data_IF_623888000635
#
_entry.id   IF_623888000635
#
_cell.length_a   1.000
_cell.length_b   1.000
_cell.length_c   1.000
_cell.angle_alpha   90.00
_cell.angle_beta   90.00
_cell.angle_gamma   90.00
#
_symmetry.space_group_name_H-M   'P 1'
#
loop_
_entity.id
_entity.type
_entity.pdbx_description
1 polymer ?
#
# COMPACT_ATOMS: atom_id res chain seq x y z
N UNK A 1 77.12 10.58 -18.50
CA UNK A 1 76.91 11.36 -19.70
C UNK A 1 75.51 11.41 -19.59
N UNK A 2 75.04 12.82 -19.60
CA UNK A 2 73.25 12.66 -19.14
C UNK A 2 72.70 12.02 -20.30
N UNK A 3 71.41 11.59 -20.10
CA UNK A 3 70.31 11.00 -21.12
C UNK A 3 70.01 12.06 -21.97
N UNK A 4 69.86 11.36 -23.24
CA UNK A 4 69.34 11.89 -24.32
C UNK A 4 67.87 12.57 -24.20
N UNK A 5 67.20 13.64 -24.15
CA UNK A 5 65.64 13.81 -24.11
C UNK A 5 65.37 13.08 -25.68
N UNK A 6 64.23 12.29 -25.25
CA UNK A 6 63.02 11.81 -25.88
C UNK A 6 62.62 12.34 -27.31
N UNK A 7 62.08 13.55 -26.86
CA UNK A 7 61.62 14.63 -27.68
C UNK A 7 62.08 15.65 -27.70
N UNK A 8 62.19 16.69 -28.68
CA UNK A 8 62.92 17.87 -28.81
C UNK A 8 62.07 19.13 -29.16
N UNK A 9 60.64 18.59 -29.51
CA UNK A 9 59.99 19.97 -29.64
C UNK A 9 58.38 19.63 -28.85
N UNK A 10 57.59 20.86 -28.35
CA UNK A 10 56.59 20.43 -27.85
C UNK A 10 55.39 19.87 -28.31
N UNK A 11 55.93 20.20 -29.72
CA UNK A 11 54.43 19.42 -30.72
C UNK A 11 54.86 17.54 -30.64
N UNK A 12 55.90 16.84 -30.33
CA UNK A 12 56.25 15.98 -30.67
C UNK A 12 55.46 15.53 -29.02
N UNK A 13 55.58 16.30 -27.85
CA UNK A 13 55.63 15.62 -26.73
C UNK A 13 53.77 15.76 -26.69
N UNK A 14 53.35 16.77 -27.15
CA UNK A 14 51.95 16.65 -27.41
C UNK A 14 51.08 15.36 -28.21
N UNK A 15 51.90 15.26 -29.23
CA UNK A 15 51.31 14.10 -29.93
C UNK A 15 51.78 12.75 -28.94
N UNK A 16 52.63 12.46 -28.35
CA UNK A 16 53.42 10.87 -27.82
C UNK A 16 52.06 11.28 -26.93
N UNK A 17 51.74 12.44 -25.97
CA UNK A 17 50.76 12.71 -24.98
C UNK A 17 49.36 11.82 -25.70
N UNK A 18 49.06 12.40 -26.74
CA UNK A 18 47.65 11.83 -27.66
C UNK A 18 47.73 10.75 -28.03
N UNK A 19 48.67 9.80 -28.31
CA UNK A 19 48.73 8.59 -28.70
C UNK A 19 49.07 7.94 -27.28
N UNK A 20 49.33 8.26 -26.06
CA UNK A 20 49.49 7.26 -24.76
C UNK A 20 48.30 7.49 -24.27
N UNK A 21 47.36 8.55 -24.11
CA UNK A 21 45.88 8.58 -24.30
C UNK A 21 44.61 7.45 -25.17
N UNK A 22 44.87 7.59 -26.28
CA UNK A 22 44.33 6.78 -27.15
C UNK A 22 44.40 5.46 -26.29
N UNK A 23 45.74 5.01 -26.26
CA UNK A 23 46.19 3.64 -26.01
C UNK A 23 45.02 3.01 -24.51
N UNK A 24 45.83 4.08 -23.31
CA UNK A 24 44.66 4.00 -21.98
C UNK A 24 43.30 3.89 -22.56
N UNK A 25 42.56 4.89 -23.11
CA UNK A 25 41.18 4.87 -23.44
C UNK A 25 41.07 3.51 -24.10
N UNK A 26 41.88 3.08 -25.35
CA UNK A 26 41.02 1.74 -25.77
C UNK A 26 41.47 0.46 -25.19
N UNK A 27 42.17 0.45 -24.15
CA UNK A 27 42.66 -0.72 -23.23
C UNK A 27 41.37 -0.52 -22.38
N UNK A 28 41.03 0.38 -21.90
CA UNK A 28 39.74 0.88 -20.40
C UNK A 28 38.51 1.27 -20.86
N UNK A 29 38.30 0.84 -21.82
CA UNK A 29 36.93 1.78 -22.59
C UNK A 29 35.79 0.38 -22.18
N UNK A 30 35.90 -1.19 -22.29
CA UNK A 30 34.61 -1.25 -21.28
C UNK A 30 34.65 -1.28 -20.00
N UNK A 31 35.85 -1.42 -19.12
CA UNK A 31 35.50 -0.37 -18.04
C UNK A 31 34.87 1.08 -17.46
N UNK A 32 35.22 1.95 -18.25
CA UNK A 32 35.26 3.43 -18.63
C UNK A 32 33.46 3.19 -19.20
N UNK A 33 32.97 2.68 -20.06
CA UNK A 33 31.71 2.08 -20.14
C UNK A 33 31.22 1.59 -19.39
N UNK A 34 31.18 0.39 -18.29
CA UNK A 34 30.67 -0.13 -17.35
C UNK A 34 30.23 0.69 -16.14
N UNK A 35 31.32 1.98 -16.13
CA UNK A 35 31.12 2.69 -14.70
C UNK A 35 30.11 3.33 -15.19
N UNK A 36 30.08 4.14 -16.02
CA UNK A 36 29.16 5.32 -17.06
C UNK A 36 27.69 4.37 -16.35
N UNK A 37 27.44 3.46 -16.81
CA UNK A 37 26.09 2.58 -17.38
C UNK A 37 26.07 2.55 -15.60
N UNK A 38 26.62 2.31 -15.01
CA UNK A 38 26.50 1.98 -13.34
C UNK A 38 26.06 3.47 -12.51
N UNK A 39 26.54 4.38 -12.93
CA UNK A 39 25.71 5.26 -12.64
C UNK A 39 25.00 6.04 -13.10
N UNK A 40 24.75 5.65 -14.00
CA UNK A 40 23.02 6.21 -14.97
C UNK A 40 21.80 4.95 -14.13
N UNK A 41 22.37 3.91 -14.12
CA UNK A 41 21.54 3.22 -13.97
C UNK A 41 21.22 3.43 -11.82
N UNK A 42 22.41 3.74 -10.98
CA UNK A 42 21.84 4.23 -9.63
C UNK A 42 21.26 5.68 -10.05
N UNK A 43 21.51 6.72 -10.72
CA UNK A 43 20.92 8.23 -10.67
C UNK A 43 19.12 7.58 -11.37
N UNK A 44 18.75 6.51 -11.51
CA UNK A 44 17.71 6.19 -12.24
C UNK A 44 16.50 5.62 -10.97
N UNK A 45 17.66 4.55 -10.39
CA UNK A 45 16.74 4.21 -9.01
C UNK A 45 16.28 4.83 -7.82
N UNK A 46 17.52 5.90 -7.87
CA UNK A 46 17.46 7.85 -6.83
C UNK A 46 16.19 8.45 -7.54
N UNK A 47 16.25 8.34 -8.75
CA UNK A 47 15.11 8.94 -9.35
C UNK A 47 13.45 8.25 -9.11
N UNK A 48 13.60 6.64 -9.01
CA UNK A 48 12.55 6.26 -9.22
C UNK A 48 12.02 6.16 -7.58
N UNK A 49 12.96 6.40 -6.38
CA UNK A 49 12.96 5.99 -5.33
C UNK A 49 12.57 7.61 -4.76
N UNK A 50 12.69 8.85 -4.85
CA UNK A 50 12.35 9.99 -4.86
C UNK A 50 11.05 10.19 -5.89
N UNK A 51 10.08 9.70 -6.70
CA UNK A 51 9.16 9.86 -7.20
C UNK A 51 8.31 8.92 -6.46
N UNK A 52 8.73 7.65 -5.91
CA UNK A 52 7.74 6.92 -5.32
C UNK A 52 7.59 7.41 -3.96
N UNK A 53 8.59 8.22 -3.56
CA UNK A 53 8.37 9.19 -2.33
C UNK A 53 7.63 10.88 -2.28
N UNK A 54 7.57 10.88 -3.38
CA UNK A 54 7.36 12.07 -3.79
C UNK A 54 5.67 11.63 -4.08
N UNK A 55 5.38 10.66 -4.54
CA UNK A 55 3.59 10.06 -4.54
C UNK A 55 3.13 9.76 -3.09
N UNK A 56 4.27 9.15 -2.33
CA UNK A 56 3.55 8.62 -0.81
C UNK A 56 3.48 10.03 -0.30
N UNK A 57 3.95 11.04 -0.42
CA UNK A 57 3.73 11.97 0.06
C UNK A 57 2.98 12.84 -0.10
N UNK A 58 2.36 12.71 -1.78
CA UNK A 58 1.11 13.20 -1.85
C UNK A 58 -0.11 12.69 -1.49
N UNK A 59 0.09 11.39 -1.61
CA UNK A 59 -1.12 10.84 -0.73
C UNK A 59 -1.41 10.77 0.45
N UNK A 60 -0.25 10.91 1.51
CA UNK A 60 -0.54 11.65 2.68
C UNK A 60 -1.10 12.87 3.16
N UNK A 61 -0.30 13.94 2.31
CA UNK A 61 -0.66 15.18 2.42
C UNK A 61 -2.18 15.17 1.93
N UNK A 62 -2.64 14.69 0.88
CA UNK A 62 -4.12 14.29 0.68
C UNK A 62 -5.37 13.89 1.30
N UNK A 63 -4.43 13.21 2.44
CA UNK A 63 -5.47 12.18 2.74
C UNK A 63 -5.72 13.15 4.40
N UNK A 64 -4.32 13.96 4.93
CA UNK A 64 -4.44 14.93 6.09
C UNK A 64 -5.09 16.09 5.55
N UNK A 65 -4.95 16.09 4.40
CA UNK A 65 -6.46 17.28 3.53
C UNK A 65 -7.61 16.73 3.63
N UNK A 66 -8.07 15.71 3.17
CA UNK A 66 -9.07 15.06 3.17
C UNK A 66 -9.59 15.07 4.71
N UNK A 67 -8.56 15.14 6.02
CA UNK A 67 -8.99 14.70 7.21
C UNK A 67 -9.29 15.94 7.96
N UNK A 68 -8.80 16.89 7.18
CA UNK A 68 -9.18 18.13 7.46
C UNK A 68 -10.11 19.02 7.23
N UNK A 69 -10.61 18.55 6.16
CA UNK A 69 -11.96 19.10 5.08
C UNK A 69 -13.27 17.96 6.14
N UNK A 70 -12.98 16.87 6.06
CA UNK A 70 -13.61 16.02 7.23
C UNK A 70 -13.65 16.73 8.75
N UNK A 71 -12.73 17.33 9.32
CA UNK A 71 -12.92 18.02 10.38
C UNK A 71 -13.40 19.41 10.30
N UNK A 72 -13.27 20.00 9.13
CA UNK A 72 -13.98 21.29 9.07
C UNK A 72 -15.25 21.18 8.24
N UNK A 73 -15.79 20.33 8.02
CA UNK A 73 -17.43 20.29 7.72
C UNK A 73 -17.98 20.06 8.89
N UNK A 74 -17.58 19.84 9.88
CA UNK A 74 -18.09 19.64 11.52
C UNK A 74 -18.49 20.59 12.01
N UNK A 75 -19.46 21.59 11.14
CA UNK A 75 -20.49 22.20 12.29
C UNK A 75 -21.79 21.17 11.41
N UNK A 76 -21.90 20.40 12.89
CA UNK A 76 -23.05 18.91 12.90
C UNK A 76 -24.55 19.72 12.58
N UNK A 77 -25.07 19.64 11.36
CA UNK A 77 -26.07 19.53 11.04
C UNK A 77 -26.74 18.10 10.66
N UNK A 78 -26.13 17.26 10.04
CA UNK A 78 -26.68 16.20 9.43
C UNK A 78 -25.85 14.99 9.77
N UNK A 79 -26.05 14.09 10.63
CA UNK A 79 -25.53 12.84 10.37
C UNK A 79 -25.44 11.98 9.52
N UNK A 80 -26.52 11.65 8.27
CA UNK A 80 -26.49 10.95 7.30
C UNK A 80 -25.56 11.20 6.13
N UNK A 81 -25.14 13.21 6.06
CA UNK A 81 -23.92 13.09 5.35
C UNK A 81 -22.36 12.51 6.01
N UNK A 82 -22.11 12.58 7.32
CA UNK A 82 -21.40 12.04 8.08
C UNK A 82 -21.19 10.64 7.90
N UNK A 83 -22.64 9.40 7.81
CA UNK A 83 -22.28 8.09 7.55
C UNK A 83 -21.75 7.90 6.11
N UNK A 84 -22.41 8.71 5.17
CA UNK A 84 -21.79 8.45 3.46
C UNK A 84 -20.40 8.61 3.38
N UNK A 85 -19.70 9.49 4.36
CA UNK A 85 -18.22 10.10 3.98
C UNK A 85 -17.41 8.86 4.59
N UNK A 86 -17.94 8.18 5.85
CA UNK A 86 -17.20 7.06 6.29
C UNK A 86 -17.45 5.65 5.32
N UNK A 87 -18.91 5.66 4.95
CA UNK A 87 -18.78 4.59 3.60
C UNK A 87 -18.18 4.82 2.13
N UNK A 88 -17.73 6.08 1.99
CA UNK A 88 -17.08 6.66 0.90
C UNK A 88 -15.30 6.08 1.22
N UNK A 89 -14.98 6.42 2.89
CA UNK A 89 -13.99 6.08 2.96
C UNK A 89 -13.54 4.49 3.11
N UNK A 90 -14.88 3.93 3.08
CA UNK A 90 -14.80 2.54 3.18
C UNK A 90 -13.97 1.96 2.07
N UNK A 91 -14.88 2.41 0.42
CA UNK A 91 -14.87 2.17 -0.43
C UNK A 91 -13.59 2.64 -1.33
N UNK A 92 -13.23 3.84 -0.40
CA UNK A 92 -11.47 4.22 -1.23
C UNK A 92 -10.50 3.39 -0.78
N UNK A 93 -10.51 2.60 0.52
CA UNK A 93 -9.60 2.28 1.44
C UNK A 93 -9.50 0.76 0.72
N UNK A 94 -10.78 0.44 0.29
CA UNK A 94 -11.00 -0.77 -0.66
C UNK A 94 -11.03 -1.07 -1.77
N UNK A 95 -10.43 0.36 -2.75
CA UNK A 95 -10.51 0.86 -3.88
C UNK A 95 -11.71 0.07 -5.01
N UNK A 96 -13.06 0.14 -4.28
CA UNK A 96 -13.88 -0.12 -4.65
C UNK A 96 -15.15 -0.96 -3.74
N UNK A 97 -14.67 -2.39 -4.29
CA UNK A 97 -15.61 -3.77 -3.66
C UNK A 97 -14.70 -4.05 -1.88
N UNK A 98 -15.06 -4.12 -1.04
CA UNK A 98 -14.55 -4.66 0.20
C UNK A 98 -14.45 -6.09 -0.75
N UNK A 99 -15.44 -6.76 -1.06
CA UNK A 99 -15.15 -8.31 -1.13
C UNK A 99 -13.79 -8.79 -1.94
N UNK A 100 -13.81 -7.69 -3.15
CA UNK A 100 -12.85 -7.59 -4.13
C UNK A 100 -11.34 -7.40 -3.33
N UNK A 101 -11.05 -6.85 -2.65
CA UNK A 101 -9.92 -5.98 -1.61
C UNK A 101 -9.87 -7.34 -0.72
N UNK A 102 -10.62 -7.77 0.15
CA UNK A 102 -10.17 -9.03 0.61
C UNK A 102 -9.80 -10.49 -0.60
N UNK A 103 -9.98 -10.44 -1.92
CA UNK A 103 -9.05 -11.07 -2.45
C UNK A 103 -8.02 -10.63 -3.03
N UNK A 104 -7.73 -9.70 -2.72
CA UNK A 104 -6.50 -8.90 -3.34
C UNK A 104 -5.28 -9.46 -2.03
N UNK A 105 -6.00 -8.41 -0.84
CA UNK A 105 -5.11 -9.64 0.23
C UNK A 105 -4.82 -10.55 0.34
N UNK A 106 -5.55 -11.29 0.13
CA UNK A 106 -5.48 -13.12 -0.12
C UNK A 106 -4.46 -13.34 -0.95
N UNK A 107 -4.15 -12.59 -2.36
CA UNK A 107 -3.39 -12.52 -3.16
C UNK A 107 -2.17 -12.19 -2.79
N UNK A 108 -2.07 -11.25 -2.01
CA UNK A 108 -1.04 -10.30 -2.04
C UNK A 108 0.08 -11.46 -0.55
N UNK A 109 -1.19 -11.89 0.85
CA UNK A 109 0.01 -12.70 1.36
C UNK A 109 -0.01 -14.10 1.12
N UNK A 110 -0.05 -14.69 -0.07
CA UNK A 110 0.30 -15.78 -0.70
C UNK A 110 1.35 -15.59 -1.48
N UNK A 111 1.48 -14.28 -1.94
CA UNK A 111 2.62 -13.82 -2.70
C UNK A 111 3.76 -13.70 -1.71
N UNK A 112 3.62 -12.68 -0.82
CA UNK A 112 4.70 -12.53 0.32
C UNK A 112 4.89 -13.65 1.26
N UNK A 113 4.37 -14.45 0.99
CA UNK A 113 4.48 -15.89 1.68
C UNK A 113 5.59 -17.06 0.49
N UNK A 114 4.95 -16.99 -0.58
CA UNK A 114 6.07 -17.57 -1.61
C UNK A 114 7.14 -16.90 -1.76
N UNK A 115 7.49 -15.78 -1.41
CA UNK A 115 8.79 -14.91 -1.90
C UNK A 115 9.77 -14.52 -0.64
N UNK A 116 9.48 -14.77 0.78
CA UNK A 116 9.87 -14.69 1.95
C UNK A 116 9.91 -15.10 2.81
N UNK A 117 10.55 -16.15 2.87
CA UNK A 117 10.09 -16.95 4.47
C UNK A 117 11.06 -16.30 5.77
N UNK A 118 11.72 -15.51 5.69
CA UNK A 118 12.76 -14.79 6.30
C UNK A 118 12.62 -13.26 6.92
N UNK A 119 11.34 -12.60 6.35
CA UNK A 119 11.19 -11.02 6.28
C UNK A 119 9.60 -11.22 7.68
N UNK A 120 10.40 -10.18 8.82
CA UNK A 120 9.36 -9.67 9.90
C UNK A 120 8.52 -8.86 9.26
N UNK A 121 7.76 -8.70 8.14
CA UNK A 121 7.15 -7.63 7.81
C UNK A 121 5.95 -7.97 8.06
N UNK A 122 4.96 -6.72 8.52
CA UNK A 122 3.96 -7.47 9.36
C UNK A 122 2.86 -7.90 8.38
N UNK A 123 1.78 -8.83 8.66
CA UNK A 123 1.20 -9.66 7.82
C UNK A 123 0.37 -8.62 6.74
N UNK A 124 0.11 -8.94 5.39
CA UNK A 124 -0.86 -8.07 4.74
C UNK A 124 -2.10 -8.06 5.34
N UNK A 125 -2.71 -9.39 6.04
CA UNK A 125 -3.73 -9.25 6.76
C UNK A 125 -3.93 -8.43 7.85
N UNK A 126 -2.80 -8.65 9.01
CA UNK A 126 -2.78 -7.66 10.44
C UNK A 126 -3.13 -5.49 9.46
N UNK A 127 -2.20 -5.46 8.90
CA UNK A 127 -2.20 -4.61 7.73
C UNK A 127 -3.70 -3.93 7.36
N UNK A 128 -4.30 -4.67 7.02
CA UNK A 128 -6.03 -4.65 6.54
C UNK A 128 -6.72 -4.61 7.81
N UNK A 129 -6.51 -5.47 8.71
CA UNK A 129 -7.08 -5.67 10.28
C UNK A 129 -7.22 -4.07 10.96
N UNK A 130 -6.09 -3.30 10.90
CA UNK A 130 -5.42 -2.59 11.89
C UNK A 130 -6.16 -1.02 10.78
N UNK A 131 -6.06 -1.15 9.49
CA UNK A 131 -7.12 0.30 9.43
C UNK A 131 -8.56 0.15 9.17
N UNK A 132 -8.64 -1.23 9.06
CA UNK A 132 -10.39 -1.40 9.56
C UNK A 132 -10.81 -1.13 10.37
N UNK A 133 -10.02 -1.17 11.68
CA UNK A 133 -10.12 -0.88 13.41
C UNK A 133 -10.14 0.07 13.41
N UNK A 134 -8.85 0.86 12.91
CA UNK A 134 -9.09 2.39 13.22
C UNK A 134 -10.00 3.19 12.25
N UNK A 135 -11.01 2.63 11.00
CA UNK A 135 -12.20 2.85 10.84
C UNK A 135 -13.28 2.99 11.63
N UNK A 136 -13.70 1.92 12.29
CA UNK A 136 -14.09 1.27 13.62
C UNK A 136 -14.43 2.06 14.78
N UNK A 137 -13.24 2.55 14.87
CA UNK A 137 -13.00 3.18 16.19
C UNK A 137 -13.43 4.67 15.90
N UNK A 138 -13.28 4.99 14.99
CA UNK A 138 -13.89 6.52 14.05
C UNK A 138 -15.28 6.29 14.47
N UNK A 139 -16.11 5.51 13.76
CA UNK A 139 -17.39 4.77 13.25
C UNK A 139 -18.11 4.77 14.77
N UNK A 140 -17.58 4.10 15.37
CA UNK A 140 -18.25 4.04 16.65
C UNK A 140 -18.12 5.49 17.59
N UNK A 141 -17.14 5.95 18.05
CA UNK A 141 -17.68 7.11 18.67
C UNK A 141 -18.16 8.26 17.72
N UNK A 142 -18.48 7.94 16.40
CA UNK A 142 -19.99 9.32 15.96
C UNK A 142 -20.86 8.38 16.19
N UNK A 143 -21.03 7.14 15.95
CA UNK A 143 -22.37 6.42 16.51
C UNK A 143 -22.67 6.21 17.80
N UNK A 144 -22.21 6.35 19.07
CA UNK A 144 -22.17 7.26 19.97
C UNK A 144 -22.70 8.81 20.28
N UNK A 145 -22.47 9.26 19.71
CA UNK A 145 -22.41 10.47 19.36
C UNK A 145 -23.73 10.91 19.18
N UNK A 146 -24.29 10.20 18.11
CA UNK A 146 -25.52 10.59 17.70
C UNK A 146 -26.62 9.87 18.41
N UNK A 147 -26.01 8.44 19.36
CA UNK A 147 -26.94 8.26 19.76
C UNK A 147 -27.08 9.16 21.25
N UNK A 148 -26.01 9.75 21.69
CA UNK A 148 -26.22 10.73 22.57
C UNK A 148 -27.14 12.58 22.26
N UNK A 149 -26.52 12.38 20.84
CA UNK A 149 -27.93 13.57 20.69
C UNK A 149 -29.18 13.71 19.74
N UNK A 150 -29.15 12.65 19.13
CA UNK A 150 -30.23 12.24 18.72
C UNK A 150 -31.21 10.84 19.28
N UNK A 151 -30.69 10.52 20.07
CA UNK A 151 -31.46 8.99 20.90
C UNK A 151 -31.39 8.05 19.99
N UNK A 152 -32.01 6.63 19.80
CA UNK A 152 -32.10 5.63 19.24
C UNK A 152 -33.06 5.96 17.67
N UNK A 153 -33.09 7.12 17.27
CA UNK A 153 -33.29 6.83 16.17
C UNK A 153 -32.73 6.47 14.89
N UNK A 154 -32.96 6.41 13.38
CA UNK A 154 -33.08 5.57 12.29
C UNK A 154 -31.59 5.98 11.86
N UNK A 155 -31.07 7.40 12.24
CA UNK A 155 -29.61 7.32 12.54
C UNK A 155 -28.82 6.78 12.82
N UNK A 156 -29.18 6.42 14.41
CA UNK A 156 -28.32 5.61 15.17
C UNK A 156 -28.61 3.97 14.27
N UNK A 157 -29.43 3.67 14.23
CA UNK A 157 -29.48 2.56 13.65
C UNK A 157 -28.44 2.39 12.19
N UNK A 158 -28.17 3.19 11.55
CA UNK A 158 -27.82 3.08 10.11
C UNK A 158 -26.17 3.47 10.76
N UNK A 159 -26.05 4.50 11.55
CA UNK A 159 -24.25 4.18 12.30
C UNK A 159 -23.99 3.16 12.76
N UNK A 160 -24.95 2.19 13.51
CA UNK A 160 -24.87 1.02 14.12
C UNK A 160 -24.62 -0.76 13.01
N UNK A 161 -25.46 -0.13 12.40
CA UNK A 161 -25.36 -1.08 10.62
C UNK A 161 -23.95 -1.02 9.98
N UNK A 162 -23.62 0.23 9.64
CA UNK A 162 -22.26 0.49 9.03
C UNK A 162 -21.31 0.09 10.04
N UNK A 163 -21.02 0.43 11.27
CA UNK A 163 -20.20 -0.60 12.51
C UNK A 163 -20.13 -1.55 12.45
N UNK A 164 -21.55 -2.66 12.29
CA UNK A 164 -21.67 -3.93 12.15
C UNK A 164 -20.89 -4.50 11.29
N UNK A 165 -21.14 -3.61 9.73
CA UNK A 165 -20.51 -4.36 8.83
C UNK A 165 -19.21 -4.04 8.62
N UNK A 166 -17.92 -3.19 9.20
CA UNK A 166 -16.79 -3.07 9.54
C UNK A 166 -16.79 -4.18 10.59
N UNK A 167 -17.13 -5.00 11.45
CA UNK A 167 -17.01 -5.50 12.61
C UNK A 167 -16.90 -7.18 12.10
N UNK A 168 -17.65 -6.88 11.04
CA UNK A 168 -17.85 -8.01 9.75
C UNK A 168 -16.70 -8.56 8.93
N UNK A 169 -16.09 -7.57 8.21
CA UNK A 169 -15.03 -7.19 7.73
C UNK A 169 -13.76 -7.92 8.31
N UNK A 170 -13.80 -7.17 9.48
CA UNK A 170 -12.67 -7.58 10.14
C UNK A 170 -12.63 -9.25 10.97
N UNK A 171 -13.80 -9.63 10.81
CA UNK A 171 -14.03 -10.90 11.41
C UNK A 171 -13.77 -11.76 9.91
N UNK A 172 -13.80 -11.65 8.65
CA UNK A 172 -13.09 -12.30 7.47
C UNK A 172 -11.80 -12.11 7.53
N UNK A 173 -11.17 -11.55 7.88
CA UNK A 173 -9.85 -11.19 7.81
C UNK A 173 -9.34 -11.87 9.15
N UNK A 174 -9.66 -12.05 10.45
CA UNK A 174 -9.80 -12.88 11.34
C UNK A 174 -9.66 -14.21 10.70
N UNK A 175 -10.60 -14.72 10.11
CA UNK A 175 -10.99 -16.05 10.24
C UNK A 175 -9.54 -16.63 8.83
N UNK A 176 -9.43 -15.71 7.95
CA UNK A 176 -8.55 -15.71 7.01
C UNK A 176 -6.62 -16.37 8.08
N UNK A 177 -6.70 -15.10 8.46
CA UNK A 177 -5.83 -15.65 9.73
C UNK A 177 -5.34 -16.71 10.79
N UNK A 178 -6.53 -17.33 10.84
CA UNK A 178 -6.88 -18.58 11.81
C UNK A 178 -7.08 -19.79 10.78
N UNK A 179 -6.85 -19.48 9.46
CA UNK A 179 -6.78 -20.26 8.66
C UNK A 179 -5.24 -20.36 7.80
N UNK A 180 -4.54 -19.26 8.40
CA UNK A 180 -3.17 -19.57 8.06
C UNK A 180 -2.53 -20.11 9.69
N UNK A 181 -3.27 -20.10 10.38
CA UNK A 181 -2.50 -21.14 11.47
C UNK A 181 -2.69 -22.16 11.87
N UNK A 182 -3.43 -23.11 10.93
CA UNK A 182 -4.52 -24.52 10.97
C UNK A 182 -3.12 -24.83 9.89
N UNK A 183 -2.82 -25.75 10.41
CA UNK A 183 -1.83 -26.91 10.00
C UNK A 183 -2.67 -27.98 9.20
N UNK A 184 -3.85 -28.27 9.36
CA UNK A 184 -4.75 -29.40 8.63
C UNK A 184 -5.54 -28.62 7.41
N UNK A 185 -5.87 -27.54 7.88
CA UNK A 185 -6.91 -26.53 6.77
C UNK A 185 -6.00 -24.97 6.18
N UNK A 186 -4.93 -25.29 5.65
CA UNK A 186 -3.86 -23.97 5.03
C UNK A 186 -5.17 -23.43 4.49
N UNK A 187 -4.96 -21.74 4.68
CA UNK A 187 -5.50 -20.81 3.83
C UNK A 187 -5.55 -20.83 2.20
N UNK A 188 -4.63 -21.79 1.71
CA UNK A 188 -4.81 -21.94 -0.20
C UNK A 188 -6.45 -23.15 -0.14
N UNK A 189 -5.97 -24.15 0.44
CA UNK A 189 -7.13 -24.69 0.33
C UNK A 189 -8.58 -24.27 0.77
N UNK A 190 -8.59 -23.46 1.84
CA UNK A 190 -9.82 -23.40 2.19
C UNK A 190 -10.17 -22.01 1.17
N UNK A 191 -9.61 -21.31 0.78
CA UNK A 191 -9.33 -20.20 -0.52
C UNK A 191 -10.17 -20.96 -1.89
N UNK A 192 -9.63 -22.19 -2.13
CA UNK A 192 -9.80 -22.26 -3.32
C UNK A 192 -11.28 -23.55 -3.33
N UNK A 193 -11.57 -24.19 -1.95
CA UNK A 193 -12.96 -24.72 -1.99
C UNK A 193 -13.77 -23.81 -1.50
N UNK A 194 -13.72 -22.77 -1.53
CA UNK A 194 -14.92 -21.55 -1.25
C UNK A 194 -15.35 -21.50 0.36
N UNK A 195 -14.33 -21.79 1.47
CA UNK A 195 -14.36 -22.12 2.48
C UNK A 195 -14.14 -21.33 3.56
N UNK A 196 -13.87 -19.90 2.78
CA UNK A 196 -13.56 -18.55 3.92
C UNK A 196 -14.52 -17.63 3.92
N UNK A 197 -15.34 -17.27 4.87
CA UNK A 197 -16.29 -16.49 5.14
C UNK A 197 -17.00 -15.38 4.26
N UNK A 198 -16.18 -14.65 4.05
CA UNK A 198 -16.16 -13.33 2.96
C UNK A 198 -16.58 -13.91 1.60
N UNK A 199 -16.29 -15.15 1.11
CA UNK A 199 -16.50 -16.22 -0.11
C UNK A 199 -18.15 -16.70 -0.53
N UNK A 200 -18.86 -16.36 0.61
CA UNK A 200 -20.36 -16.75 0.83
C UNK A 200 -21.05 -15.84 0.43
N UNK A 201 -22.12 -15.92 -0.85
CA UNK A 201 -22.98 -14.89 -1.49
C UNK A 201 -23.53 -14.26 -0.24
N UNK A 202 -24.23 -14.54 0.64
CA UNK A 202 -24.61 -13.99 2.12
C UNK A 202 -23.67 -12.56 2.14
N UNK A 203 -22.07 -13.49 2.85
CA UNK A 203 -21.32 -12.43 3.94
C UNK A 203 -20.71 -11.63 2.49
N UNK A 204 -20.85 -11.57 1.38
CA UNK A 204 -20.13 -10.78 -0.06
C UNK A 204 -21.50 -9.84 0.00
N UNK A 205 -22.44 -9.89 -0.64
CA UNK A 205 -23.96 -8.91 -0.41
C UNK A 205 -23.79 -8.06 0.79
N UNK A 206 -23.50 -8.16 2.16
CA UNK A 206 -23.43 -7.56 2.95
C UNK A 206 -22.17 -6.69 3.40
N UNK A 207 -21.46 -7.23 3.11
CA UNK A 207 -19.61 -6.98 3.27
C UNK A 207 -19.67 -5.52 2.03
N UNK A 208 -20.57 -5.71 0.39
CA UNK A 208 -20.26 -4.82 -0.06
C UNK A 208 -21.33 -3.99 -0.11
N UNK A 209 -22.55 -3.93 0.94
CA UNK A 209 -23.50 -2.90 1.07
C UNK A 209 -24.48 -2.94 0.06
N UNK A 210 -24.83 -4.29 -0.45
CA UNK A 210 -26.20 -4.59 -1.55
C UNK A 210 -27.07 -5.31 -0.81
N UNK A 211 -27.04 -5.71 0.24
CA UNK A 211 -28.31 -6.33 1.16
C UNK A 211 -28.33 -5.78 2.43
N UNK A 212 -29.42 -5.10 2.89
CA UNK A 212 -29.97 -5.34 4.32
C UNK A 212 -30.16 -6.42 5.07
N UNK A 213 -29.79 -6.27 6.28
CA UNK A 213 -29.62 -7.93 7.05
C UNK A 213 -30.84 -9.02 7.30
N UNK A 214 -30.48 -9.83 7.34
CA UNK A 214 -31.89 -10.79 7.09
C UNK A 214 -31.92 -10.57 9.13
N UNK A 215 -33.19 -10.58 9.63
CA UNK A 215 -33.25 -10.28 11.23
C UNK A 215 -32.68 -11.40 11.66
#
# INVERSE_FOLDING_TARGET
MPRAKIYRTQAEVKQAKRQKSARYYQKNRDKILSKLQQQRDEVKKQEDIEFIERLRKKRIKKWNEDQKDLAGVIEDHDPLARIKVLNHSLIRLSGGRPSAWMDTIYHHYVRVRGHDSTRRTASPIDQATTSISNLLRGASIFSDRILNSYGGTDFYKRAAMFCKRLRWIIACLEDMELRVMDPEDDLVKAYEEKRLNFQQDTTRDWIDGVVPIPE
#
